data_IF_528202375097
#
_entry.id   IF_528202375097
#
_cell.length_a   1.000
_cell.length_b   1.000
_cell.length_c   1.000
_cell.angle_alpha   90.00
_cell.angle_beta   90.00
_cell.angle_gamma   90.00
#
_symmetry.space_group_name_H-M   'P 1'
#
loop_
_entity.id
_entity.type
_entity.pdbx_description
1 polymer ?
#
# COMPACT_ATOMS: atom_id res chain seq x y z
N UNK A 1 -13.08 15.74 21.18
CA UNK A 1 -12.36 15.39 21.30
C UNK A 1 -12.59 14.55 20.68
N UNK A 2 -11.99 14.30 20.40
CA UNK A 2 -11.40 13.68 19.65
C UNK A 2 -11.91 12.23 19.33
N UNK A 3 -12.38 12.35 18.66
CA UNK A 3 -12.44 11.40 18.13
C UNK A 3 -12.01 10.49 16.92
N UNK A 4 -11.05 10.19 17.20
CA UNK A 4 -10.26 9.93 16.45
C UNK A 4 -11.05 8.62 15.96
N UNK A 5 -11.47 8.62 14.95
CA UNK A 5 -12.45 7.29 14.61
C UNK A 5 -11.57 5.85 13.90
N UNK A 6 -11.93 4.90 13.74
CA UNK A 6 -11.48 3.65 13.47
C UNK A 6 -11.25 4.03 11.45
N UNK A 7 -12.57 4.72 11.51
CA UNK A 7 -12.82 5.18 9.90
C UNK A 7 -11.52 5.84 9.72
N UNK A 8 -11.06 6.67 10.35
CA UNK A 8 -9.61 7.72 9.99
C UNK A 8 -8.59 7.03 10.36
N UNK A 9 -8.41 6.20 11.17
CA UNK A 9 -7.10 5.06 10.91
C UNK A 9 -6.97 3.99 10.44
N UNK A 10 -7.93 3.56 9.72
CA UNK A 10 -8.02 2.75 8.31
C UNK A 10 -7.64 3.27 7.49
N UNK A 11 -8.43 4.92 7.03
CA UNK A 11 -7.93 5.62 5.99
C UNK A 11 -6.50 5.84 5.40
N UNK A 12 -5.96 6.35 7.29
CA UNK A 12 -4.45 6.25 6.89
C UNK A 12 -3.70 5.50 6.75
N UNK A 13 -3.70 4.27 7.20
CA UNK A 13 -3.34 2.94 6.99
C UNK A 13 -3.36 2.56 5.62
N UNK A 14 -4.63 2.79 4.85
CA UNK A 14 -4.44 2.34 3.14
C UNK A 14 -4.12 3.61 2.53
N UNK A 15 -3.98 4.49 2.99
CA UNK A 15 -2.98 5.54 2.00
C UNK A 15 -1.41 5.36 2.60
N UNK A 16 -0.97 4.51 3.66
CA UNK A 16 0.40 4.42 3.81
C UNK A 16 0.80 3.40 3.08
N UNK A 17 -0.16 2.61 3.10
CA UNK A 17 0.39 0.99 2.28
C UNK A 17 0.42 1.48 0.54
N UNK A 18 -0.64 2.24 0.47
CA UNK A 18 -0.70 2.71 -1.15
C UNK A 18 0.93 3.86 -1.39
N UNK A 19 1.38 4.48 -0.62
CA UNK A 19 2.07 4.98 -0.32
C UNK A 19 3.31 4.41 -0.84
N UNK A 20 3.69 3.30 0.30
CA UNK A 20 4.76 2.06 0.16
C UNK A 20 4.87 0.85 -1.25
N UNK A 21 3.76 0.96 -1.77
CA UNK A 21 3.69 1.10 -2.97
C UNK A 21 4.17 1.25 -3.80
N UNK A 22 3.96 2.53 -3.91
CA UNK A 22 4.65 3.83 -4.66
C UNK A 22 6.25 3.80 -5.04
N UNK A 23 6.84 3.96 -3.76
CA UNK A 23 7.78 3.82 -3.47
C UNK A 23 8.58 2.50 -3.65
N UNK A 24 8.11 1.02 -3.70
CA UNK A 24 8.52 -0.16 -3.92
C UNK A 24 8.89 0.25 -5.43
N UNK A 25 7.61 0.93 -6.60
CA UNK A 25 7.71 0.51 -7.84
C UNK A 25 8.78 1.90 -8.08
N UNK A 26 8.96 2.45 -7.66
CA UNK A 26 9.94 3.72 -8.21
C UNK A 26 11.37 3.15 -8.30
N UNK A 27 11.87 2.57 -6.62
CA UNK A 27 13.06 1.30 -6.81
C UNK A 27 13.05 0.53 -7.94
N UNK A 28 11.79 -0.29 -8.14
CA UNK A 28 12.24 -1.21 -9.32
C UNK A 28 12.42 -0.36 -10.43
N UNK A 29 11.97 0.80 -10.56
CA UNK A 29 12.54 1.25 -11.85
C UNK A 29 14.18 1.99 -12.23
N UNK A 30 14.57 2.06 -10.76
CA UNK A 30 16.23 1.94 -10.91
C UNK A 30 16.63 0.56 -10.63
N UNK A 31 16.43 -0.28 -10.33
CA UNK A 31 17.33 -1.23 -10.18
C UNK A 31 17.79 -2.32 -10.79
N UNK A 32 18.47 -2.53 -11.19
CA UNK A 32 19.73 -2.95 -12.19
C UNK A 32 19.49 -4.45 -12.67
N UNK A 33 19.07 -5.14 -12.28
CA UNK A 33 18.22 -6.57 -12.91
C UNK A 33 17.65 -6.85 -12.65
N UNK A 34 16.89 -7.97 -13.63
CA UNK A 34 15.34 -8.26 -13.87
C UNK A 34 15.13 -8.77 -12.55
N UNK A 35 15.33 -9.87 -11.76
CA UNK A 35 15.16 -10.50 -10.62
C UNK A 35 14.87 -9.58 -9.59
N UNK A 36 15.76 -8.37 -9.07
CA UNK A 36 15.48 -7.29 -8.75
C UNK A 36 14.30 -6.79 -8.76
N UNK A 37 13.95 -6.61 -10.11
CA UNK A 37 12.82 -5.59 -10.42
C UNK A 37 11.64 -5.96 -10.01
N UNK A 38 11.82 -7.87 -10.74
CA UNK A 38 10.58 -8.59 -10.42
C UNK A 38 10.16 -8.42 -8.78
N UNK A 39 11.19 -8.75 -8.16
CA UNK A 39 10.56 -8.48 -6.03
C UNK A 39 10.15 -7.80 -6.51
N UNK A 40 10.68 -6.23 -6.61
CA UNK A 40 10.01 -4.94 -5.91
C UNK A 40 8.27 -4.92 -6.20
N UNK A 41 8.29 -5.51 -7.85
CA UNK A 41 7.03 -5.28 -8.58
C UNK A 41 6.39 -6.53 -7.42
N UNK A 42 6.60 -7.41 -7.13
CA UNK A 42 5.44 -8.44 -6.23
C UNK A 42 5.19 -7.77 -4.87
N UNK A 43 6.15 -7.13 -4.22
CA UNK A 43 6.33 -6.17 -3.32
C UNK A 43 5.28 -5.58 -3.19
N UNK A 44 5.41 -4.27 -3.90
CA UNK A 44 4.30 -3.35 -3.85
C UNK A 44 2.49 -4.16 -4.45
N UNK A 45 2.78 -5.10 -5.34
CA UNK A 45 1.54 -5.56 -5.59
C UNK A 45 1.44 -6.15 -3.97
N UNK A 46 1.83 -6.68 -3.43
CA UNK A 46 1.04 -7.22 -2.13
C UNK A 46 0.48 -5.91 -0.94
N UNK A 47 0.91 -4.73 -1.04
CA UNK A 47 0.97 -3.52 -0.33
C UNK A 47 -0.18 -2.80 -1.31
N UNK A 48 -0.42 -3.22 -1.91
CA UNK A 48 -1.76 -2.60 -2.81
C UNK A 48 -2.58 -3.43 -2.96
N UNK A 49 -2.38 -4.59 -2.61
CA UNK A 49 -3.70 -5.83 -1.92
C UNK A 49 -4.12 -5.57 -0.49
N UNK A 50 -2.90 -5.34 0.41
CA UNK A 50 -3.33 -4.47 1.80
C UNK A 50 -4.03 -3.57 1.74
N UNK A 51 -3.33 -2.50 1.07
CA UNK A 51 -4.84 -1.23 0.30
C UNK A 51 -5.58 -1.22 0.29
N UNK A 52 -6.06 -2.48 -0.53
CA UNK A 52 -7.62 -2.99 -1.15
C UNK A 52 -8.39 -2.95 0.21
N UNK A 53 -7.62 -3.92 0.54
CA UNK A 53 -8.24 -5.09 2.09
C UNK A 53 -9.14 -3.99 2.48
N UNK A 54 -8.35 -2.90 3.25
CA UNK A 54 -8.79 -2.22 4.00
C UNK A 54 -9.79 -1.35 3.65
N UNK A 55 -9.54 -0.51 2.17
CA UNK A 55 -10.61 -0.07 1.69
C UNK A 55 -11.50 -0.43 1.14
N UNK A 56 -12.12 -1.63 1.03
CA UNK A 56 -12.86 -2.82 0.77
C UNK A 56 -13.94 -2.85 2.07
N UNK A 57 -12.84 -3.06 3.70
CA UNK A 57 -13.49 -3.15 4.96
C UNK A 57 -14.10 -1.73 5.15
N UNK A 58 -13.83 -0.67 4.50
CA UNK A 58 -14.38 0.63 5.02
C UNK A 58 -16.17 0.62 4.53
N UNK A 59 -16.04 0.50 2.78
CA UNK A 59 -16.97 0.25 1.94
C UNK A 59 -17.94 -0.65 2.72
N UNK A 60 -17.48 -1.68 3.41
CA UNK A 60 -18.82 -2.54 3.64
C UNK A 60 -19.39 -2.26 4.78
N UNK A 61 -19.09 -1.39 5.71
CA UNK A 61 -19.57 -0.88 6.25
C UNK A 61 -21.18 0.33 6.40
#
# INVERSE_FOLDING_TARGET
>A
MGDFSLVDASVARAHFYREKAEEIRRAARLANSLDAVKDLLETAIRFDYMAARVEKSLLSR
#
